data_IF_418564048322
#
_entry.id   IF_418564048322
#
_cell.length_a   1.000
_cell.length_b   1.000
_cell.length_c   1.000
_cell.angle_alpha   90.00
_cell.angle_beta   90.00
_cell.angle_gamma   90.00
#
_symmetry.space_group_name_H-M   'P 1'
#
loop_
_entity.id
_entity.type
_entity.pdbx_description
1 polymer ?
#
# COMPACT_ATOMS: atom_id res chain seq x y z
N UNK A 1 -12.21 1.98 -43.25
CA UNK A 1 -11.06 2.18 -43.04
C UNK A 1 -11.10 2.19 -41.81
N UNK A 2 -10.79 0.84 -41.35
CA UNK A 2 -10.78 0.38 -39.86
C UNK A 2 -9.23 0.80 -39.30
N UNK A 3 -9.24 1.95 -38.41
CA UNK A 3 -7.90 2.42 -37.58
C UNK A 3 -6.95 0.95 -37.37
N UNK A 4 -5.89 0.54 -37.48
CA UNK A 4 -5.58 -0.52 -36.65
C UNK A 4 -4.50 0.41 -35.94
N UNK A 5 -5.32 0.11 -34.72
CA UNK A 5 -4.37 -0.17 -33.40
C UNK A 5 -3.30 -0.42 -33.15
N UNK A 6 -2.01 0.30 -33.58
CA UNK A 6 -0.91 -0.80 -33.42
C UNK A 6 -0.80 -0.45 -31.75
N UNK A 7 -1.39 -1.80 -31.25
CA UNK A 7 -0.71 -2.33 -29.13
C UNK A 7 0.66 -2.71 -29.69
N UNK A 8 1.25 -1.40 -29.73
CA UNK A 8 2.94 -1.97 -28.98
C UNK A 8 2.82 -2.49 -27.81
N UNK A 9 2.71 -3.90 -27.34
CA UNK A 9 2.77 -4.30 -25.94
C UNK A 9 4.13 -4.03 -25.55
N UNK A 10 4.28 -3.24 -25.11
CA UNK A 10 5.86 -3.02 -24.42
C UNK A 10 6.49 -4.11 -23.50
N UNK A 11 7.25 -4.36 -24.34
CA UNK A 11 8.04 -5.88 -23.93
C UNK A 11 7.91 -5.58 -21.74
N UNK A 12 7.15 -5.95 -20.97
CA UNK A 12 7.52 -6.18 -19.30
C UNK A 12 8.04 -7.16 -19.27
N UNK A 13 9.69 -6.35 -18.62
CA UNK A 13 10.40 -7.40 -17.75
C UNK A 13 9.57 -7.74 -15.81
N UNK A 14 9.77 -9.05 -15.86
CA UNK A 14 9.51 -8.95 -14.44
C UNK A 14 10.16 -10.23 -14.03
N UNK A 15 10.61 -10.13 -12.44
CA UNK A 15 11.37 -11.06 -12.11
C UNK A 15 10.49 -12.04 -10.81
N UNK A 16 11.04 -12.99 -11.06
CA UNK A 16 10.77 -14.64 -9.89
C UNK A 16 11.62 -15.03 -9.29
N UNK A 17 12.01 -14.97 -8.23
CA UNK A 17 13.38 -15.85 -7.83
C UNK A 17 14.60 -15.14 -8.49
N UNK A 18 14.79 -13.99 -8.68
CA UNK A 18 15.60 -13.06 -9.51
C UNK A 18 15.95 -13.43 -10.66
N UNK A 19 14.83 -14.29 -11.50
CA UNK A 19 15.20 -14.66 -12.64
C UNK A 19 14.57 -13.97 -13.70
N UNK A 20 15.46 -12.62 -14.41
CA UNK A 20 14.17 -11.91 -14.94
C UNK A 20 13.79 -12.60 -16.27
N UNK A 21 12.57 -12.39 -17.19
CA UNK A 21 11.89 -12.98 -17.98
C UNK A 21 10.52 -11.98 -18.65
N UNK A 22 10.58 -12.30 -19.48
CA UNK A 22 9.32 -11.85 -20.07
C UNK A 22 8.00 -12.27 -19.47
N UNK A 23 6.88 -10.92 -19.58
CA UNK A 23 5.77 -11.71 -17.97
C UNK A 23 4.43 -12.71 -19.31
N UNK A 24 4.98 -12.58 -20.81
CA UNK A 24 4.50 -13.54 -21.35
C UNK A 24 4.75 -14.87 -21.71
N UNK A 25 6.01 -15.55 -20.73
CA UNK A 25 6.40 -16.29 -20.71
C UNK A 25 5.82 -17.42 -19.44
N UNK A 26 5.35 -16.86 -18.60
CA UNK A 26 4.79 -17.00 -17.24
C UNK A 26 3.67 -17.96 -17.43
N UNK A 27 4.36 -19.98 -16.79
CA UNK A 27 2.83 -20.19 -17.07
C UNK A 27 2.66 -20.51 -15.47
N UNK A 28 1.82 -19.10 -14.88
CA UNK A 28 1.85 -18.70 -13.32
C UNK A 28 0.90 -19.45 -12.17
N UNK A 29 0.13 -20.10 -12.80
CA UNK A 29 -1.51 -20.54 -12.03
C UNK A 29 -0.96 -21.68 -10.87
N UNK A 30 0.04 -22.11 -10.92
CA UNK A 30 0.80 -23.83 -10.01
C UNK A 30 1.64 -23.10 -8.57
N UNK A 31 0.91 -21.90 -7.95
CA UNK A 31 1.68 -21.81 -7.05
C UNK A 31 0.53 -21.09 -6.04
N UNK A 32 0.91 -21.47 -4.54
CA UNK A 32 0.39 -21.78 -3.10
C UNK A 32 -0.01 -19.56 -3.00
N UNK A 33 0.62 -18.91 -3.69
CA UNK A 33 -0.06 -17.49 -3.56
C UNK A 33 -1.23 -17.40 -4.21
N UNK A 34 -1.19 -17.73 -5.57
CA UNK A 34 -2.39 -18.23 -6.22
C UNK A 34 -3.80 -18.90 -5.58
N UNK A 35 -3.37 -19.79 -5.05
CA UNK A 35 -4.14 -20.94 -4.20
C UNK A 35 -5.01 -20.35 -2.73
N UNK A 36 -4.31 -19.80 -2.73
CA UNK A 36 -4.25 -19.87 -1.13
C UNK A 36 -4.20 -18.46 -0.30
N UNK A 37 -3.77 -17.43 -0.76
CA UNK A 37 -3.23 -15.76 -0.57
C UNK A 37 -2.05 -16.39 0.20
N UNK A 38 -1.70 -17.19 0.48
CA UNK A 38 -0.07 -17.97 1.45
C UNK A 38 1.27 -17.07 1.08
N UNK A 39 1.03 -15.48 1.02
CA UNK A 39 2.20 -14.60 1.43
C UNK A 39 1.70 -13.27 1.61
N UNK A 40 2.48 -12.45 1.49
CA UNK A 40 2.70 -10.81 2.03
C UNK A 40 3.21 -10.12 0.65
N UNK A 41 3.28 -8.84 0.25
CA UNK A 41 3.54 -8.14 -0.62
C UNK A 41 3.53 -7.17 -0.49
N UNK A 42 4.22 -5.93 -1.10
CA UNK A 42 4.64 -4.60 -1.16
C UNK A 42 4.41 -3.96 -1.89
N UNK A 43 4.10 -2.45 -2.45
CA UNK A 43 3.69 -1.52 -3.10
C UNK A 43 4.96 -0.66 -2.86
N UNK A 44 5.63 -0.37 -3.87
CA UNK A 44 6.82 0.78 -3.58
C UNK A 44 7.20 2.00 -4.58
N UNK A 45 6.66 2.82 -4.10
CA UNK A 45 6.94 4.09 -5.35
C UNK A 45 8.39 4.21 -5.59
N UNK A 46 8.21 4.67 -6.96
CA UNK A 46 9.68 5.08 -7.68
C UNK A 46 9.47 6.37 -8.05
N UNK A 47 10.91 7.24 -7.82
CA UNK A 47 11.06 8.55 -8.20
C UNK A 47 12.38 8.42 -8.34
N UNK A 48 12.34 9.63 -9.36
CA UNK A 48 13.82 9.80 -10.06
C UNK A 48 14.57 8.43 -10.41
N UNK A 49 13.81 7.08 -10.64
CA UNK A 49 14.33 6.37 -11.19
C UNK A 49 15.32 5.27 -9.49
N UNK A 50 14.74 5.69 -8.56
CA UNK A 50 14.81 4.91 -7.02
C UNK A 50 13.55 4.82 -6.86
N UNK A 51 13.74 3.18 -5.91
CA UNK A 51 12.51 3.37 -5.12
C UNK A 51 12.66 3.61 -3.77
N UNK A 52 11.45 3.68 -2.98
CA UNK A 52 11.53 5.08 -1.91
C UNK A 52 10.93 4.30 -1.06
N UNK A 53 11.82 4.57 0.49
CA UNK A 53 11.81 3.87 1.61
C UNK A 53 12.02 2.30 1.36
N UNK A 54 13.14 1.70 0.43
CA UNK A 54 12.85 0.47 0.18
C UNK A 54 13.35 -0.71 1.94
N UNK A 55 14.16 -0.21 2.25
CA UNK A 55 14.60 -0.81 3.30
C UNK A 55 13.17 -0.95 4.74
N UNK A 56 12.51 -0.12 5.31
CA UNK A 56 11.19 0.16 5.36
C UNK A 56 10.49 -1.16 4.82
N UNK A 57 10.14 -1.04 3.89
CA UNK A 57 9.06 -1.91 2.89
C UNK A 57 10.03 -3.28 2.80
N UNK A 58 10.87 -3.75 2.76
CA UNK A 58 11.87 -4.97 2.79
C UNK A 58 11.79 -5.92 4.49
N UNK A 59 11.82 -4.65 4.98
CA UNK A 59 11.73 -5.35 6.97
C UNK A 59 10.56 -5.39 6.99
N UNK A 60 9.59 -4.74 6.29
CA UNK A 60 7.84 -5.25 6.87
C UNK A 60 7.75 -6.43 5.95
N UNK A 61 7.85 -6.72 4.90
CA UNK A 61 8.15 -7.89 3.95
C UNK A 61 8.18 -9.01 4.82
N UNK A 62 9.26 -8.88 5.20
CA UNK A 62 10.62 -9.92 6.00
C UNK A 62 9.81 -10.41 7.33
N UNK A 63 9.24 -9.66 8.16
CA UNK A 63 8.71 -9.09 9.32
C UNK A 63 6.98 -10.32 9.30
N UNK A 64 6.51 -9.78 8.12
CA UNK A 64 5.28 -10.59 7.73
C UNK A 64 5.52 -11.88 7.02
N UNK A 65 6.42 -12.54 6.57
CA UNK A 65 6.85 -14.04 5.92
C UNK A 65 7.22 -14.19 7.15
N UNK A 66 7.71 -14.37 8.30
CA UNK A 66 8.21 -14.76 9.34
C UNK A 66 7.18 -14.95 10.10
N UNK A 67 6.09 -14.37 10.23
CA UNK A 67 5.28 -14.18 10.61
C UNK A 67 4.06 -15.33 10.26
N UNK A 68 3.95 -15.45 9.09
CA UNK A 68 3.61 -16.69 8.86
C UNK A 68 4.45 -17.45 8.50
N UNK A 69 5.39 -17.55 9.01
CA UNK A 69 6.48 -18.78 9.41
C UNK A 69 6.66 -19.42 8.10
N UNK A 70 7.05 -18.49 6.80
CA UNK A 70 7.70 -18.77 6.12
C UNK A 70 9.36 -18.36 6.06
N UNK A 71 9.98 -19.25 5.53
CA UNK A 71 11.41 -19.17 5.74
C UNK A 71 12.12 -18.49 4.15
N UNK A 72 12.59 -17.55 5.07
CA UNK A 72 13.34 -16.49 3.82
C UNK A 72 14.40 -16.43 3.77
N UNK A 73 15.14 -16.75 2.66
CA UNK A 73 16.55 -16.46 2.89
C UNK A 73 17.43 -15.69 3.35
N UNK A 74 18.55 -15.64 3.92
CA UNK A 74 19.27 -14.63 4.72
C UNK A 74 19.90 -13.61 3.77
N UNK A 75 20.16 -13.90 2.76
CA UNK A 75 20.84 -13.07 1.84
C UNK A 75 19.54 -11.91 1.40
N UNK A 76 18.35 -12.45 1.56
CA UNK A 76 17.15 -11.73 0.66
C UNK A 76 16.80 -10.83 1.70
N UNK A 77 18.01 -9.59 2.00
CA UNK A 77 17.99 -8.47 2.48
C UNK A 77 18.00 -7.37 1.65
N UNK A 78 18.00 -5.94 2.45
CA UNK A 78 18.04 -4.64 1.59
C UNK A 78 18.64 -4.75 0.61
N UNK A 79 20.23 -5.16 0.80
CA UNK A 79 21.39 -4.92 -0.46
C UNK A 79 20.53 -5.31 -1.61
N UNK A 80 20.35 -7.03 -1.35
CA UNK A 80 19.76 -7.82 -2.53
C UNK A 80 18.36 -7.34 -3.53
N UNK A 81 17.12 -7.25 -2.27
CA UNK A 81 16.16 -6.30 -3.37
C UNK A 81 16.84 -5.13 -3.82
N UNK A 82 17.68 -4.08 -3.14
CA UNK A 82 17.79 -2.94 -3.88
C UNK A 82 18.77 -2.92 -5.08
N UNK A 83 19.47 -3.56 -5.26
CA UNK A 83 20.57 -4.33 -6.68
C UNK A 83 19.46 -5.21 -7.27
N UNK A 84 18.48 -5.62 -7.17
CA UNK A 84 17.58 -6.41 -7.89
C UNK A 84 16.44 -5.71 -8.68
N UNK A 85 16.02 -4.06 -8.38
CA UNK A 85 15.00 -3.80 -8.25
C UNK A 85 15.28 -2.55 -9.32
N UNK A 86 17.13 -2.14 -8.94
CA UNK A 86 17.61 -1.10 -9.97
C UNK A 86 17.90 -1.84 -11.16
N UNK A 87 18.42 -3.01 -11.15
CA UNK A 87 18.09 -3.99 -12.97
C UNK A 87 16.57 -3.99 -13.41
N UNK A 88 15.69 -4.21 -12.75
CA UNK A 88 14.67 -3.88 -13.02
C UNK A 88 14.04 -2.92 -14.25
N UNK A 89 14.40 -1.48 -13.15
CA UNK A 89 13.82 -0.63 -13.38
C UNK A 89 14.31 -0.37 -14.73
N UNK A 90 15.85 -0.79 -14.99
CA UNK A 90 16.70 -0.13 -16.13
C UNK A 90 16.00 -0.92 -17.22
N UNK A 91 15.49 -2.44 -16.95
CA UNK A 91 15.22 -3.04 -18.19
C UNK A 91 13.62 -3.00 -18.32
N UNK A 92 13.12 -2.29 -17.92
CA UNK A 92 11.84 -1.61 -17.60
C UNK A 92 11.93 -0.35 -18.49
N UNK A 93 12.81 0.65 -18.80
CA UNK A 93 13.08 1.76 -18.88
C UNK A 93 11.81 2.37 -18.11
N UNK A 94 12.24 2.43 -16.51
CA UNK A 94 11.29 3.21 -15.89
C UNK A 94 12.47 3.95 -15.14
N UNK A 95 12.67 5.59 -15.55
CA UNK A 95 13.85 6.21 -15.32
C UNK A 95 13.32 7.10 -14.33
N UNK A 96 11.93 7.55 -14.09
CA UNK A 96 11.67 8.60 -13.38
C UNK A 96 10.37 7.73 -12.52
N UNK A 97 9.40 8.09 -12.08
CA UNK A 97 8.56 7.65 -11.48
C UNK A 97 7.54 6.32 -11.89
N UNK A 98 7.68 5.48 -11.18
CA UNK A 98 7.18 3.96 -11.04
C UNK A 98 6.70 3.33 -9.62
N UNK A 99 5.62 2.59 -10.15
CA UNK A 99 5.07 1.16 -9.06
C UNK A 99 5.84 0.03 -9.15
N UNK A 100 6.54 -0.49 -7.91
CA UNK A 100 6.96 -1.75 -7.86
C UNK A 100 6.31 -2.73 -6.89
N UNK A 101 5.33 -3.90 -7.42
CA UNK A 101 4.59 -4.69 -6.38
C UNK A 101 5.89 -5.95 -6.66
N UNK A 102 6.26 -6.43 -5.39
CA UNK A 102 6.91 -7.31 -4.89
C UNK A 102 6.00 -8.18 -3.94
N UNK A 103 6.11 -9.56 -4.51
CA UNK A 103 5.14 -10.32 -3.56
C UNK A 103 5.92 -11.41 -2.88
N UNK A 104 5.74 -11.87 -2.17
CA UNK A 104 7.14 -12.69 -1.55
C UNK A 104 5.86 -13.92 -0.50
N UNK A 105 6.06 -15.12 -1.00
CA UNK A 105 4.65 -16.20 -1.09
C UNK A 105 5.12 -17.66 -0.48
N UNK A 106 4.53 -18.55 -0.02
CA UNK A 106 5.63 -19.91 0.21
C UNK A 106 5.44 -20.82 -0.78
N UNK A 107 7.05 -21.04 -1.12
CA UNK A 107 7.26 -21.85 -2.47
C UNK A 107 6.26 -23.43 -2.30
N UNK A 108 6.81 -24.27 -3.17
CA UNK A 108 6.05 -26.08 -3.38
C UNK A 108 4.58 -25.57 -3.51
N UNK A 109 4.22 -26.85 -3.33
CA UNK A 109 2.68 -27.61 -3.70
C UNK A 109 2.16 -28.31 -2.26
N UNK A 110 1.34 -28.87 -2.32
CA UNK A 110 0.24 -28.91 -1.18
C UNK A 110 -0.87 -28.59 -0.99
N UNK A 111 -1.92 -28.84 0.10
CA UNK A 111 -3.16 -28.25 0.31
C UNK A 111 -2.79 -27.57 1.14
N UNK A 112 -3.68 -27.30 2.39
CA UNK A 112 -3.45 -26.16 3.63
C UNK A 112 -1.63 -26.74 4.19
N UNK A 113 -1.93 -28.33 4.27
CA UNK A 113 -0.76 -27.89 4.92
C UNK A 113 0.79 -28.12 3.42
N UNK A 114 1.72 -27.24 3.60
CA UNK A 114 2.48 -27.06 2.85
C UNK A 114 3.82 -28.00 2.84
N UNK A 115 3.88 -28.43 1.93
CA UNK A 115 4.47 -29.45 1.52
C UNK A 115 6.80 -28.89 2.21
N UNK A 116 6.90 -27.48 1.79
CA UNK A 116 7.70 -26.94 2.11
C UNK A 116 7.70 -26.01 2.94
N UNK A 117 8.25 -24.77 3.74
CA UNK A 117 8.57 -23.45 4.11
C UNK A 117 9.08 -22.59 3.81
N UNK A 118 9.97 -23.03 2.50
CA UNK A 118 10.61 -21.74 2.01
C UNK A 118 10.01 -20.95 0.77
N UNK A 119 10.29 -19.33 0.81
CA UNK A 119 9.99 -18.62 0.16
C UNK A 119 10.20 -18.35 -1.63
N UNK A 120 9.19 -17.98 -1.89
CA UNK A 120 9.48 -17.67 -3.51
C UNK A 120 8.88 -16.50 -3.56
N UNK A 121 9.51 -15.47 -4.32
CA UNK A 121 8.82 -13.91 -4.75
C UNK A 121 8.56 -14.06 -6.29
N UNK A 122 7.86 -12.67 -6.31
CA UNK A 122 7.47 -12.52 -7.65
C UNK A 122 7.85 -10.74 -7.92
N UNK A 123 8.19 -10.22 -8.71
CA UNK A 123 8.01 -9.16 -8.66
C UNK A 123 7.74 -8.36 -9.91
N UNK A 124 6.73 -7.21 -10.16
CA UNK A 124 6.19 -6.64 -11.41
C UNK A 124 6.82 -5.00 -10.92
N UNK A 125 6.47 -4.20 -12.02
CA UNK A 125 6.96 -2.82 -12.05
C UNK A 125 5.92 -2.35 -12.95
N UNK A 126 5.45 -1.26 -13.10
CA UNK A 126 4.80 -0.04 -13.99
C UNK A 126 4.82 0.99 -13.90
N UNK A 127 5.62 1.78 -15.07
CA UNK A 127 6.04 3.55 -14.77
C UNK A 127 4.79 3.92 -14.59
N UNK A 128 5.21 5.30 -13.53
CA UNK A 128 3.91 5.85 -13.22
C UNK A 128 4.42 7.34 -13.83
N UNK A 129 3.56 8.48 -13.93
CA UNK A 129 3.86 9.76 -14.22
C UNK A 129 4.60 10.86 -13.57
N UNK A 130 4.50 10.89 -12.63
CA UNK A 130 4.84 11.89 -11.83
C UNK A 130 6.10 11.21 -10.61
N UNK A 131 7.58 11.97 -10.56
CA UNK A 131 8.55 12.08 -9.40
C UNK A 131 8.07 11.84 -8.25
N UNK A 132 7.55 13.11 -8.03
CA UNK A 132 6.87 13.85 -6.61
C UNK A 132 5.63 13.09 -6.03
N UNK A 133 5.18 13.51 -4.95
CA UNK A 133 3.67 12.86 -4.23
C UNK A 133 2.85 14.62 -4.81
N UNK A 134 1.75 14.48 -5.31
CA UNK A 134 0.96 15.86 -5.43
C UNK A 134 -0.51 15.10 -4.75
N UNK A 135 -0.71 16.08 -4.55
CA UNK A 135 -2.19 16.24 -3.58
C UNK A 135 -3.26 16.32 -4.60
N UNK A 136 -4.64 15.28 -4.34
CA UNK A 136 -5.38 15.80 -5.49
C UNK A 136 -5.67 17.07 -5.41
N UNK A 137 -6.04 17.06 -6.85
CA UNK A 137 -7.23 18.81 -6.73
C UNK A 137 -8.53 18.36 -6.15
N UNK A 138 -9.20 17.71 -6.56
CA UNK A 138 -10.72 17.50 -5.65
C UNK A 138 -10.37 16.54 -5.05
N UNK A 139 -11.20 16.93 -3.59
CA UNK A 139 -10.81 15.91 -2.31
C UNK A 139 -11.60 15.16 -2.84
N UNK A 140 -11.14 13.98 -2.20
CA UNK A 140 -12.29 12.46 -2.05
C UNK A 140 -13.51 12.66 -1.17
N UNK A 141 -14.65 11.68 -1.60
CA UNK A 141 -15.74 11.65 -1.25
C UNK A 141 -15.46 9.80 -0.85
N UNK A 142 -16.00 9.84 0.15
CA UNK A 142 -15.38 8.24 1.17
C UNK A 142 -17.03 8.45 2.12
N UNK A 143 -17.49 6.75 2.22
CA UNK A 143 -18.01 6.43 3.30
C UNK A 143 -18.18 5.14 4.04
N UNK A 144 -18.27 5.11 5.23
CA UNK A 144 -17.96 3.58 5.53
C UNK A 144 -18.60 2.10 4.85
N UNK A 145 -17.62 1.48 4.77
CA UNK A 145 -18.31 0.05 4.59
C UNK A 145 -18.27 -1.29 5.70
N UNK A 146 -19.93 -1.10 5.59
CA UNK A 146 -20.11 -2.27 6.71
C UNK A 146 -20.52 -3.36 6.23
N UNK A 147 -20.18 -4.24 5.47
CA UNK A 147 -20.54 -5.34 5.19
C UNK A 147 -19.65 -6.32 6.07
N UNK A 148 -18.29 -6.29 5.83
CA UNK A 148 -17.17 -6.52 6.88
C UNK A 148 -16.43 -5.65 7.44
N UNK A 149 -15.95 -6.66 8.89
CA UNK A 149 -15.17 -5.86 9.78
C UNK A 149 -13.75 -6.33 9.53
N UNK A 150 -13.10 -6.21 9.62
CA UNK A 150 -11.47 -6.31 10.05
C UNK A 150 -11.39 -7.16 11.38
N UNK A 151 -10.69 -8.34 11.66
CA UNK A 151 -10.22 -8.55 13.02
C UNK A 151 -9.11 -8.45 13.01
N UNK A 152 -9.02 -8.16 14.80
CA UNK A 152 -7.69 -8.39 14.77
C UNK A 152 -7.06 -9.41 15.11
N UNK A 153 -5.66 -10.01 14.46
CA UNK A 153 -4.90 -11.07 14.83
C UNK A 153 -3.42 -10.42 14.55
N UNK A 154 -2.70 -11.62 14.59
CA UNK A 154 -1.34 -11.24 14.02
C UNK A 154 -0.77 -10.97 12.96
N UNK A 155 -1.72 -11.44 11.70
CA UNK A 155 -1.18 -10.77 10.58
C UNK A 155 -1.98 -9.38 10.27
N UNK A 156 -2.51 -8.75 10.85
CA UNK A 156 -3.11 -7.69 10.68
C UNK A 156 -2.52 -6.03 10.08
N UNK A 157 -1.21 -6.11 11.08
CA UNK A 157 -0.38 -5.27 10.47
C UNK A 157 0.53 -5.15 9.25
N UNK A 158 0.06 -6.79 8.39
CA UNK A 158 1.03 -7.02 7.46
C UNK A 158 -0.13 -6.53 6.14
N UNK A 159 0.78 -6.45 4.92
CA UNK A 159 0.13 -6.49 3.95
C UNK A 159 -0.13 -7.90 3.43
N UNK A 160 -1.23 -8.61 3.41
CA UNK A 160 -1.32 -10.23 3.16
C UNK A 160 -1.68 -10.18 1.50
N UNK A 161 -1.27 -11.04 0.65
CA UNK A 161 -2.08 -11.50 -0.43
C UNK A 161 -3.44 -12.01 -0.22
N UNK A 162 -4.03 -12.34 1.18
CA UNK A 162 -5.41 -12.40 1.25
C UNK A 162 -6.01 -11.17 1.22
N UNK A 163 -6.17 -10.32 0.41
CA UNK A 163 -7.27 -8.86 0.33
C UNK A 163 -8.45 -9.23 0.14
N UNK A 164 -9.13 -10.03 0.19
CA UNK A 164 -10.63 -9.85 -0.74
C UNK A 164 -11.61 -8.58 0.38
N UNK A 165 -11.29 -8.33 1.77
CA UNK A 165 -11.95 -7.60 2.56
C UNK A 165 -11.73 -6.39 1.72
N UNK A 166 -10.90 -5.68 1.56
CA UNK A 166 -9.89 -4.65 0.85
C UNK A 166 -10.82 -4.50 -0.85
N UNK A 167 -10.61 -5.92 -1.42
CA UNK A 167 -11.45 -5.78 -2.79
C UNK A 167 -12.43 -5.39 -2.44
N UNK A 168 -13.66 -6.39 -1.35
CA UNK A 168 -14.84 -5.90 -1.40
C UNK A 168 -15.29 -4.61 -1.05
N UNK A 169 -14.34 -3.56 0.02
CA UNK A 169 -14.68 -2.62 -0.01
C UNK A 169 -14.23 -1.03 -1.18
N UNK A 170 -13.40 -1.87 -1.88
CA UNK A 170 -12.95 -1.45 -2.70
C UNK A 170 -14.20 -1.11 -4.07
N UNK A 171 -14.97 -2.26 -4.61
CA UNK A 171 -16.56 -2.48 -4.78
C UNK A 171 -17.10 -2.12 -4.63
N UNK A 172 -17.53 -1.84 -2.86
CA UNK A 172 -18.48 -0.74 -2.46
C UNK A 172 -18.31 0.64 -2.44
N UNK A 173 -17.14 1.01 -2.88
CA UNK A 173 -17.07 2.49 -3.19
C UNK A 173 -17.58 2.50 -4.27
N UNK A 174 -16.84 1.71 -5.30
CA UNK A 174 -17.62 2.28 -7.05
C UNK A 174 -18.62 1.94 -6.98
N UNK A 175 -19.79 1.32 -6.67
CA UNK A 175 -20.82 0.80 -6.81
C UNK A 175 -21.72 2.18 -5.95
N UNK A 176 -21.23 2.68 -4.82
CA UNK A 176 -21.78 4.15 -4.72
C UNK A 176 -21.39 4.81 -4.72
N UNK A 177 -20.52 5.59 -6.28
CA UNK A 177 -20.11 6.29 -6.89
C UNK A 177 -19.09 7.21 -6.13
N UNK A 178 -18.26 6.25 -4.83
CA UNK A 178 -17.39 7.40 -4.01
C UNK A 178 -16.12 6.66 -4.20
N UNK A 179 -15.09 7.50 -3.99
CA UNK A 179 -13.87 7.50 -3.98
C UNK A 179 -12.70 6.39 -3.46
N UNK A 180 -13.36 5.79 -2.37
CA UNK A 180 -13.06 4.70 -1.30
C UNK A 180 -14.00 4.55 -0.40
N UNK A 181 -13.35 3.49 0.77
CA UNK A 181 -14.63 3.41 1.68
C UNK A 181 -13.83 2.57 2.69
N UNK A 182 -14.14 3.59 4.15
CA UNK A 182 -13.51 3.09 4.93
C UNK A 182 -14.02 1.67 5.77
N UNK A 183 -12.63 0.66 6.21
CA UNK A 183 -13.10 0.28 7.13
C UNK A 183 -12.85 0.08 8.61
N UNK A 184 -13.84 -0.63 8.91
CA UNK A 184 -14.47 -0.72 10.64
C UNK A 184 -13.44 -2.43 11.16
N UNK A 185 -13.11 -2.37 12.45
CA UNK A 185 -12.77 -3.53 13.06
C UNK A 185 -14.00 -3.70 13.58
N UNK A 186 -13.88 -4.58 14.58
CA UNK A 186 -15.10 -5.67 14.97
C UNK A 186 -15.48 -4.75 16.19
N UNK A 187 -14.71 -3.95 16.88
CA UNK A 187 -15.30 -2.69 17.62
C UNK A 187 -15.87 -1.23 17.52
N UNK A 188 -16.02 -1.54 16.11
CA UNK A 188 -16.42 -0.30 15.65
C UNK A 188 -15.46 1.04 15.28
N UNK A 189 -14.23 0.85 15.45
CA UNK A 189 -13.37 1.54 15.14
C UNK A 189 -13.17 1.66 13.79
N UNK A 190 -13.12 2.71 12.99
CA UNK A 190 -12.68 2.94 11.85
C UNK A 190 -10.75 3.10 11.90
N UNK A 191 -10.74 1.92 10.73
CA UNK A 191 -9.08 1.50 10.79
C UNK A 191 -8.50 2.32 9.85
N UNK A 192 -8.21 2.17 8.51
CA UNK A 192 -7.85 2.31 7.41
C UNK A 192 -9.00 2.30 6.23
N UNK A 193 -8.73 2.32 4.81
CA UNK A 193 -9.67 2.49 3.64
C UNK A 193 -9.14 0.77 3.03
N UNK A 194 -9.99 1.02 1.81
CA UNK A 194 -9.59 -0.22 0.70
C UNK A 194 -8.12 0.06 0.40
N UNK A 195 -7.08 0.95 0.10
CA UNK A 195 -5.75 0.74 0.09
C UNK A 195 -5.13 1.75 0.71
N UNK A 196 -5.48 3.08 1.98
CA UNK A 196 -4.58 3.40 2.61
C UNK A 196 -5.49 3.35 3.96
N UNK A 197 -4.16 3.87 4.85
CA UNK A 197 -4.23 4.32 6.49
C UNK A 197 -5.10 5.42 6.45
N UNK A 198 -5.68 5.81 7.64
CA UNK A 198 -6.42 7.22 7.68
C UNK A 198 -5.45 8.21 8.68
N UNK A 199 -5.84 9.79 8.75
CA UNK A 199 -5.54 10.25 9.74
C UNK A 199 -6.92 11.84 9.40
N UNK A 200 -6.57 11.84 10.90
CA UNK A 200 -7.84 13.32 11.01
C UNK A 200 -7.19 14.13 11.51
N UNK A 201 -7.93 15.35 11.18
CA UNK A 201 -7.25 16.56 12.11
C UNK A 201 -8.09 17.22 12.86
N UNK A 202 -7.74 17.70 14.25
CA UNK A 202 -9.01 18.16 14.96
C UNK A 202 -8.41 19.28 15.46
N UNK A 203 -8.83 20.90 15.64
CA UNK A 203 -7.77 21.67 16.11
C UNK A 203 -6.06 22.05 15.51
N UNK A 204 -6.04 21.38 14.30
CA UNK A 204 -4.41 21.47 14.07
C UNK A 204 -3.78 20.19 14.69
N UNK A 205 -4.32 19.54 15.00
CA UNK A 205 -3.80 18.14 16.16
C UNK A 205 -4.18 16.41 14.97
N UNK A 206 -3.03 16.33 14.60
CA UNK A 206 -3.06 14.97 13.87
C UNK A 206 -3.92 14.02 15.04
N UNK A 207 -4.74 13.19 14.39
CA UNK A 207 -5.02 11.28 14.94
C UNK A 207 -4.50 10.54 13.70
N UNK A 208 -4.69 9.40 14.28
CA UNK A 208 -4.44 8.07 13.71
C UNK A 208 -4.73 6.79 14.45
N UNK A 209 -5.48 5.91 13.71
CA UNK A 209 -5.41 4.51 14.15
C UNK A 209 -4.34 3.72 14.68
N UNK A 210 -4.20 3.49 16.35
CA UNK A 210 -3.01 2.87 16.78
C UNK A 210 -2.86 1.07 15.99
N UNK A 211 -1.52 0.56 16.07
CA UNK A 211 -1.82 -0.68 15.12
C UNK A 211 -2.53 -1.81 15.93
N UNK A 212 -2.64 -1.54 17.26
CA UNK A 212 -3.56 -2.66 18.06
C UNK A 212 -5.25 -2.32 17.45
N UNK A 213 -5.84 -1.54 17.00
CA UNK A 213 -6.65 -1.95 16.34
C UNK A 213 -6.99 -2.42 14.92
N UNK A 214 -5.76 -2.99 14.38
CA UNK A 214 -5.81 -4.02 13.85
C UNK A 214 -5.71 -3.27 11.65
N UNK A 215 -5.40 -2.08 12.29
CA UNK A 215 -4.72 -1.68 10.48
C UNK A 215 -3.34 -2.00 9.80
N UNK A 216 -3.47 -1.98 8.93
CA UNK A 216 -1.76 -2.48 8.18
C UNK A 216 -0.58 -0.93 8.69
N UNK A 217 0.17 -1.16 9.38
CA UNK A 217 1.46 -0.82 9.14
C UNK A 217 1.90 -0.32 8.11
N UNK A 218 1.39 1.14 7.16
CA UNK A 218 1.39 1.80 5.91
C UNK A 218 3.12 2.54 6.51
N UNK A 219 3.96 2.23 5.53
CA UNK A 219 5.09 2.95 5.59
C UNK A 219 5.28 4.63 5.51
N UNK A 220 3.83 4.79 4.50
CA UNK A 220 3.60 6.07 4.18
C UNK A 220 2.80 6.66 5.50
N UNK A 221 2.05 5.77 6.57
CA UNK A 221 1.55 6.42 7.43
C UNK A 221 2.85 6.72 8.77
N UNK A 222 3.88 5.72 8.82
CA UNK A 222 5.13 6.00 9.53
C UNK A 222 5.95 7.18 8.81
N UNK A 223 6.20 7.52 8.07
CA UNK A 223 6.70 8.42 7.32
C UNK A 223 6.21 9.68 7.53
N UNK A 224 4.52 9.79 7.38
CA UNK A 224 3.63 11.09 7.85
C UNK A 224 3.87 11.07 9.56
N UNK A 225 3.59 10.31 11.00
CA UNK A 225 4.50 10.20 12.19
C UNK A 225 5.33 11.02 12.33
N UNK A 226 6.72 10.66 11.61
CA UNK A 226 7.88 10.69 11.57
C UNK A 226 8.31 12.55 11.35
N UNK A 227 7.92 12.60 10.31
CA UNK A 227 7.27 14.35 9.41
C UNK A 227 6.70 15.18 10.71
N UNK A 228 5.97 14.54 10.80
CA UNK A 228 4.93 15.26 12.29
C UNK A 228 5.58 16.33 13.44
N UNK A 229 6.19 14.66 13.85
CA UNK A 229 7.31 14.92 14.66
C UNK A 229 7.84 15.91 14.72
N UNK A 230 9.21 15.52 13.86
CA UNK A 230 10.13 16.32 13.03
C UNK A 230 9.78 17.72 13.19
N UNK A 231 8.63 17.78 12.64
CA UNK A 231 8.06 19.28 12.75
C UNK A 231 7.53 19.95 13.59
N UNK A 232 7.10 19.59 14.78
CA UNK A 232 6.88 19.75 16.13
C UNK A 232 5.25 19.77 15.75
N UNK A 233 4.76 19.57 14.73
CA UNK A 233 3.33 18.78 14.98
C UNK A 233 2.42 17.94 15.59
N UNK A 234 1.86 18.18 16.28
CA UNK A 234 1.16 17.62 17.07
C UNK A 234 0.34 15.81 16.65
N UNK A 235 0.49 15.20 17.05
CA UNK A 235 0.35 13.82 16.70
C UNK A 235 -0.29 12.74 17.35
N UNK A 236 -1.04 12.14 17.87
CA UNK A 236 -1.73 10.74 18.32
C UNK A 236 -2.15 9.56 18.06
N UNK A 237 -1.75 8.69 18.31
CA UNK A 237 -2.22 7.06 17.86
C UNK A 237 -3.63 6.70 18.72
N UNK A 238 -4.46 6.88 18.49
CA UNK A 238 -5.97 6.71 19.00
C UNK A 238 -7.15 5.93 18.34
N UNK A 239 -8.00 4.94 18.89
CA UNK A 239 -9.10 4.94 18.50
C UNK A 239 -9.74 5.50 17.73
N UNK A 240 -10.31 5.68 15.91
CA UNK A 240 -11.57 6.50 15.48
C UNK A 240 -12.59 6.34 15.77
N UNK A 241 -13.59 6.67 16.24
CA UNK A 241 -14.92 5.81 15.81
C UNK A 241 -15.70 7.11 14.30
N UNK A 242 -16.25 6.44 13.69
CA UNK A 242 -17.37 7.00 12.85
C UNK A 242 -17.69 8.69 13.23
N UNK A 243 -17.90 8.82 14.42
CA UNK A 243 -18.63 10.00 14.88
C UNK A 243 -17.10 11.22 14.79
N UNK A 244 -16.26 10.56 14.88
CA UNK A 244 -14.69 11.52 14.89
C UNK A 244 -14.53 11.85 13.68
N UNK A 245 -14.97 11.57 12.41
CA UNK A 245 -14.93 12.38 11.28
C UNK A 245 -16.25 13.70 11.07
N UNK A 246 -17.27 13.59 11.58
CA UNK A 246 -18.43 14.41 11.34
C UNK A 246 -17.15 15.76 12.35
N UNK A 247 -16.29 15.63 13.66
CA UNK A 247 -16.24 16.68 14.07
C UNK A 247 -14.65 17.17 13.51
N UNK A 248 -14.02 16.49 12.77
CA UNK A 248 -12.62 16.80 11.99
C UNK A 248 -12.76 17.63 11.18
N UNK A 249 -11.73 18.57 11.21
CA UNK A 249 -11.31 20.00 9.98
C UNK A 249 -10.76 19.27 8.56
N UNK A 250 -10.09 18.14 8.43
CA UNK A 250 -9.14 17.47 7.55
C UNK A 250 -9.46 16.23 7.56
N UNK A 251 -9.81 15.27 7.02
CA UNK A 251 -9.42 13.95 6.17
C UNK A 251 -8.67 13.64 5.42
N UNK A 252 -7.39 13.06 5.78
CA UNK A 252 -6.01 12.40 4.91
C UNK A 252 -6.24 10.82 4.80
N UNK A 253 -6.22 10.43 3.13
CA UNK A 253 -6.06 8.80 3.38
C UNK A 253 -4.58 8.84 2.76
N UNK A 254 -3.79 7.93 3.16
CA UNK A 254 -2.01 7.73 2.88
C UNK A 254 -1.62 6.67 2.37
N UNK A 255 -0.87 6.22 1.48
CA UNK A 255 -0.04 5.07 0.96
C UNK A 255 1.24 5.55 0.30
N UNK A 256 1.96 4.73 -0.21
CA UNK A 256 3.62 4.69 -0.33
C UNK A 256 3.17 5.04 -1.96
N UNK A 257 2.54 4.75 -2.70
CA UNK A 257 2.16 4.66 -4.20
C UNK A 257 1.68 6.43 -4.44
N UNK A 258 0.57 6.89 -3.64
CA UNK A 258 -0.31 8.19 -3.62
C UNK A 258 0.33 9.45 -2.88
N UNK A 259 1.04 8.93 -1.77
CA UNK A 259 1.25 9.67 -0.58
C UNK A 259 0.36 9.93 0.11
N UNK A 260 -0.01 11.36 0.03
CA UNK A 260 -1.41 11.78 0.54
C UNK A 260 -2.40 12.03 -0.10
N UNK A 261 -3.77 11.74 0.03
CA UNK A 261 -4.50 12.22 -0.55
C UNK A 261 -6.27 12.84 0.75
N UNK A 262 -6.12 14.12 -0.11
CA UNK A 262 -7.03 14.59 1.12
C UNK A 262 -8.48 14.13 0.69
N UNK A 263 -8.94 14.01 1.55
CA UNK A 263 -11.24 14.12 1.68
C UNK A 263 -12.01 15.14 1.41
N UNK A 264 -12.80 15.41 0.65
CA UNK A 264 -13.68 16.65 0.33
C UNK A 264 -14.67 16.31 1.13
N UNK A 265 -15.21 15.20 1.30
CA UNK A 265 -16.62 15.07 1.66
C UNK A 265 -16.79 13.24 2.61
N UNK A 266 -17.14 13.32 3.71
CA UNK A 266 -17.90 12.05 4.44
C UNK A 266 -19.41 12.70 4.70
N UNK A 267 -20.18 11.92 4.04
CA UNK A 267 -22.05 12.46 4.10
C UNK A 267 -21.59 14.04 3.69
N UNK A 268 -22.61 14.74 4.64
CA UNK A 268 -22.83 15.89 4.44
C UNK A 268 -21.87 16.77 4.90
N UNK A 269 -21.16 16.10 5.84
CA UNK A 269 -19.51 16.88 5.96
C UNK A 269 -19.09 16.76 5.09
N UNK A 270 -18.04 18.80 5.08
CA UNK A 270 -17.13 18.73 4.29
C UNK A 270 -15.61 18.98 4.63
N UNK A 271 -14.11 19.16 4.41
CA UNK A 271 -13.37 18.88 5.27
C UNK A 271 -12.30 19.95 4.44
N UNK A 272 -11.27 20.43 5.16
CA UNK A 272 -10.29 21.44 4.38
C UNK A 272 -8.97 20.45 4.17
N UNK A 273 -8.00 21.37 3.77
CA UNK A 273 -6.90 20.51 3.18
C UNK A 273 -5.07 21.37 3.69
N UNK A 274 -5.49 21.82 4.19
CA UNK A 274 -4.32 22.91 4.59
C UNK A 274 -3.36 22.14 5.52
N UNK A 275 -3.21 21.35 6.67
CA UNK A 275 -2.25 20.73 7.36
C UNK A 275 -2.03 19.94 5.85
N UNK A 276 -2.57 18.90 5.44
CA UNK A 276 -2.41 17.81 3.93
C UNK A 276 -1.37 18.68 3.61
N UNK A 277 -1.76 19.99 2.60
CA UNK A 277 -0.47 20.38 1.82
C UNK A 277 0.72 20.52 2.50
N UNK A 278 0.59 20.81 3.56
CA UNK A 278 2.06 20.89 4.45
C UNK A 278 2.36 19.70 4.50
N UNK A 279 2.05 19.18 4.67
CA UNK A 279 3.03 17.35 5.21
C UNK A 279 2.90 17.55 3.70
N UNK A 280 2.29 17.34 2.70
CA UNK A 280 3.00 16.38 1.20
C UNK A 280 4.43 17.57 0.97
N UNK A 281 4.41 18.40 1.08
CA UNK A 281 5.63 19.01 0.48
C UNK A 281 6.74 19.36 1.85
N UNK A 282 6.63 18.42 2.99
CA UNK A 282 7.84 18.03 4.10
C UNK A 282 8.24 16.81 3.53
N UNK A 283 6.90 16.00 2.68
CA UNK A 283 7.66 14.24 2.43
C UNK A 283 7.76 14.70 1.32
N UNK A 284 7.94 15.63 0.50
CA UNK A 284 7.97 15.62 -0.42
C UNK A 284 10.02 15.85 -1.23
N UNK A 285 9.96 17.50 0.17
CA UNK A 285 11.55 17.66 0.59
C UNK A 285 12.61 16.68 1.18
N UNK A 286 11.80 15.45 1.72
CA UNK A 286 12.67 14.18 2.00
C UNK A 286 13.17 13.70 0.96
N UNK A 287 12.58 13.60 -0.66
CA UNK A 287 12.67 12.71 -1.40
C UNK A 287 13.30 13.08 -2.63
N UNK A 288 13.57 14.65 -2.27
CA UNK A 288 14.23 14.98 -3.37
C UNK A 288 15.74 15.16 -2.87
#
# INVERSE_FOLDING_TARGET
MAEKTDTHISKKIVSINGINQEISKLNGFNNRAFKFGDGVFESIRVSNGKTLFLEHHVSRLIAGAKAMKIKVPNDWNYAYFNALLADLLIQNNIKEGGRVRLSLFRSGEGAYHPITNEASFFVEMIPIANNFFNLNEEGLTINLYNEMKKSLDQFSRFKTLNSILYVQAAIHANENNLNDSLILNKDGNIIESSSSNIFIVSNGVLYTPPLDDGCVGGIMRMNIINVALSNKIKIYECSLKPQNLLIADEVLLTNSIKGIEWVGGFQNKRYYNNLSKKIIDLINKQIA
#
